data_IF_732225495090
#
_entry.id   IF_732225495090
#
_cell.length_a   1.000
_cell.length_b   1.000
_cell.length_c   1.000
_cell.angle_alpha   90.00
_cell.angle_beta   90.00
_cell.angle_gamma   90.00
#
_symmetry.space_group_name_H-M   'P 1'
#
loop_
_entity.id
_entity.type
_entity.pdbx_description
1 polymer ?
#
# COMPACT_ATOMS: atom_id res chain seq x y z
N UNK A 1 -2.16 12.33 4.83
CA UNK A 1 -1.95 12.06 3.95
C UNK A 1 -1.33 10.98 3.78
N UNK A 2 -1.59 10.07 2.66
CA UNK A 2 -0.44 8.44 2.40
C UNK A 2 0.82 8.77 1.30
N UNK A 3 1.78 8.91 1.69
CA UNK A 3 2.91 9.00 0.59
C UNK A 3 3.63 7.91 0.13
N UNK A 4 4.54 8.11 -0.79
CA UNK A 4 5.10 6.99 -2.22
C UNK A 4 5.84 6.38 -0.83
N UNK A 5 6.86 6.73 0.20
CA UNK A 5 7.74 6.65 0.98
C UNK A 5 7.57 6.30 2.21
N UNK A 6 6.21 6.23 2.44
CA UNK A 6 5.80 5.46 3.22
C UNK A 6 5.56 4.00 3.52
N UNK A 7 6.16 3.29 4.49
CA UNK A 7 6.25 1.85 4.39
C UNK A 7 4.80 0.77 4.07
N UNK A 8 4.93 -0.18 3.80
CA UNK A 8 2.91 -0.84 3.65
C UNK A 8 2.86 -1.29 5.05
N UNK A 9 3.86 -1.43 5.53
CA UNK A 9 3.61 -1.84 7.20
C UNK A 9 3.04 -0.78 7.71
N UNK A 10 3.44 0.55 7.98
CA UNK A 10 3.05 1.53 8.70
C UNK A 10 1.96 1.88 8.03
N UNK A 11 1.41 1.60 6.48
CA UNK A 11 0.17 2.32 6.06
C UNK A 11 -0.92 0.95 6.56
N UNK A 12 -0.76 0.08 6.77
CA UNK A 12 -1.69 -0.77 7.63
C UNK A 12 -1.93 -1.03 9.05
N UNK A 13 -0.77 -0.41 9.50
CA UNK A 13 -0.91 -0.21 11.14
C UNK A 13 -1.91 1.17 10.89
N UNK A 14 -1.53 2.34 10.58
CA UNK A 14 -2.33 3.33 10.59
C UNK A 14 -4.08 3.61 10.09
N UNK A 15 -3.90 2.46 8.74
CA UNK A 15 -4.75 2.37 7.90
C UNK A 15 -5.83 0.93 8.58
N UNK A 16 -5.83 0.19 9.11
CA UNK A 16 -6.56 -1.23 8.67
C UNK A 16 -6.97 -1.89 7.08
N UNK A 17 -7.81 -0.84 7.19
CA UNK A 17 -8.80 -1.16 5.55
C UNK A 17 -7.91 -0.55 4.43
N UNK A 18 -7.00 -0.28 4.57
CA UNK A 18 -5.66 -0.04 3.04
C UNK A 18 -5.74 -2.01 2.65
N UNK A 19 -5.81 -2.39 3.58
CA UNK A 19 -5.97 -4.18 3.37
C UNK A 19 -6.44 -4.90 2.16
N UNK A 20 -7.99 -3.69 2.17
CA UNK A 20 -8.79 -4.00 0.48
C UNK A 20 -8.68 -3.42 -0.38
N UNK A 21 -7.53 -2.21 -0.18
CA UNK A 21 -7.08 -1.36 -1.43
C UNK A 21 -5.72 -2.38 -1.47
N UNK A 22 -4.90 -2.70 -0.91
CA UNK A 22 -4.01 -3.81 -1.31
C UNK A 22 -4.50 -4.97 -2.16
N UNK A 23 -5.09 -5.51 -1.47
CA UNK A 23 -6.16 -6.79 -2.30
C UNK A 23 -6.42 -6.74 -3.18
N UNK A 24 -7.39 -5.72 -4.05
CA UNK A 24 -7.69 -4.76 -5.10
C UNK A 24 -6.49 -4.98 -5.93
N UNK A 25 -5.80 -4.23 -5.88
CA UNK A 25 -4.30 -3.92 -6.56
C UNK A 25 -3.34 -5.71 -6.70
N UNK A 26 -4.14 -6.80 -6.33
CA UNK A 26 -3.31 -7.97 -6.53
C UNK A 26 -2.17 -8.21 -5.18
N UNK A 27 -2.11 -7.50 -4.45
CA UNK A 27 -1.04 -7.53 -3.22
C UNK A 27 -2.17 -8.22 -2.06
N UNK A 28 -2.99 -8.89 -2.11
CA UNK A 28 -3.49 -9.51 -1.01
C UNK A 28 -2.95 -10.57 -0.01
N UNK A 29 -1.66 -11.14 -0.34
CA UNK A 29 -0.59 -12.03 0.17
C UNK A 29 0.17 -11.14 0.62
N UNK A 30 0.11 -9.95 1.40
CA UNK A 30 1.31 -9.18 1.56
C UNK A 30 2.14 -9.46 3.40
N UNK A 31 1.08 -10.13 4.13
CA UNK A 31 1.51 -11.18 4.95
C UNK A 31 2.82 -12.09 4.04
N UNK A 32 3.15 -12.06 3.48
CA UNK A 32 4.54 -12.55 2.65
C UNK A 32 5.82 -11.34 3.41
N UNK A 33 6.73 -11.98 4.42
CA UNK A 33 7.75 -11.49 5.12
C UNK A 33 8.60 -9.69 4.46
N UNK A 34 8.32 -9.83 3.47
CA UNK A 34 8.80 -9.14 2.92
C UNK A 34 7.95 -7.59 2.77
N UNK A 35 7.05 -7.13 3.52
CA UNK A 35 6.65 -5.97 3.52
C UNK A 35 6.87 -4.94 5.20
N UNK A 36 8.08 -5.67 5.84
CA UNK A 36 7.69 -4.80 7.32
C UNK A 36 8.96 -4.22 6.59
N UNK A 37 9.28 -4.19 5.52
CA UNK A 37 10.37 -2.77 5.30
C UNK A 37 10.48 -2.36 4.15
N UNK A 38 9.28 -2.57 3.24
CA UNK A 38 9.16 -2.14 1.39
C UNK A 38 8.33 -0.87 1.70
N UNK A 39 8.76 0.07 1.25
CA UNK A 39 7.99 1.45 1.05
C UNK A 39 6.65 1.12 -0.55
N UNK A 40 5.44 2.17 -0.77
CA UNK A 40 4.55 1.62 -1.28
C UNK A 40 5.40 1.78 -2.68
N UNK A 41 6.46 2.69 -3.05
CA UNK A 41 7.11 2.96 -4.23
C UNK A 41 7.69 1.76 -4.69
N UNK A 42 8.49 1.26 -3.57
CA UNK A 42 8.92 -0.56 -4.17
C UNK A 42 8.25 -1.47 -4.20
N UNK A 43 7.09 -1.22 -3.69
CA UNK A 43 6.02 -2.50 -3.49
C UNK A 43 5.17 -2.16 -5.11
N UNK A 44 5.04 -1.17 -5.17
CA UNK A 44 4.28 -1.45 -6.69
C UNK A 44 5.49 -1.60 -7.67
N UNK A 45 6.42 -1.20 -7.66
CA UNK A 45 7.55 -1.17 -8.82
C UNK A 45 7.63 -3.09 -8.87
N UNK A 46 8.09 -3.70 -7.65
CA UNK A 46 8.13 -5.05 -7.63
C UNK A 46 7.28 -6.03 -8.16
N UNK A 47 5.94 -5.26 -7.88
CA UNK A 47 4.75 -6.12 -8.57
C UNK A 47 4.19 -5.46 -9.92
N UNK A 48 5.17 -4.80 -10.18
CA UNK A 48 4.53 -4.17 -11.13
C UNK A 48 2.93 -3.44 -11.15
N UNK A 49 2.88 -2.84 -10.22
CA UNK A 49 1.83 -1.94 -10.20
C UNK A 49 2.02 -0.06 -10.54
N UNK A 50 0.99 0.37 -10.66
CA UNK A 50 0.84 1.57 -10.77
C UNK A 50 0.51 2.39 -9.54
N UNK A 51 2.05 2.74 -9.04
CA UNK A 51 2.44 3.28 -7.92
C UNK A 51 1.17 4.65 -7.86
N UNK A 52 0.97 5.44 -8.91
CA UNK A 52 -0.07 6.65 -8.91
C UNK A 52 -1.50 6.45 -8.77
N UNK A 53 -2.04 5.00 -9.08
CA UNK A 53 -3.57 4.58 -8.91
C UNK A 53 -3.14 4.49 -7.45
N UNK A 54 -2.37 3.62 -6.99
CA UNK A 54 -2.16 2.74 -5.67
C UNK A 54 -2.54 3.76 -4.40
N UNK A 55 -1.89 5.06 -4.58
CA UNK A 55 -1.59 6.22 -3.66
C UNK A 55 -3.17 6.68 -3.50
N UNK A 56 -3.54 7.23 -5.12
CA UNK A 56 -4.90 7.74 -5.21
C UNK A 56 -6.19 6.82 -4.55
N UNK A 57 -6.21 6.11 -3.91
CA UNK A 57 -7.18 4.55 -3.60
C UNK A 57 -6.93 4.63 -2.09
N UNK A 58 -5.49 4.70 -2.07
CA UNK A 58 -4.84 4.61 -0.71
C UNK A 58 -5.44 5.99 0.01
N UNK A 59 -5.50 7.27 -0.24
CA UNK A 59 -5.50 8.66 0.00
C UNK A 59 -6.95 8.62 0.16
N UNK A 60 -8.21 7.73 -0.47
CA UNK A 60 -9.48 8.28 -0.56
C UNK A 60 -9.71 7.44 1.05
N UNK A 61 -8.51 6.73 1.52
CA UNK A 61 -9.41 6.30 2.92
C UNK A 61 -9.01 7.52 3.61
N UNK A 62 -8.12 8.10 4.14
CA UNK A 62 -7.63 9.37 4.81
C UNK A 62 -8.89 10.74 4.47
N UNK A 63 -9.37 11.34 3.26
CA UNK A 63 -9.95 12.15 3.10
C UNK A 63 -11.52 12.27 2.89
N UNK A 64 -12.37 11.15 4.17
CA UNK A 64 -13.75 11.27 4.45
C UNK A 64 -13.79 12.05 5.69
#
# INVERSE_FOLDING_TARGET
MITKDMSILEVLQAYPQARDVFARHGMGCIECMGAEGESLEDGARMHGLNLQVLLEDLNRLVTG
#
